data_IF_420262159631
#
_entry.id   IF_420262159631
#
_cell.length_a   1.000
_cell.length_b   1.000
_cell.length_c   1.000
_cell.angle_alpha   90.00
_cell.angle_beta   90.00
_cell.angle_gamma   90.00
#
_symmetry.space_group_name_H-M   'P 1'
#
loop_
_entity.id
_entity.type
_entity.pdbx_description
1 polymer ?
#
# COMPACT_ATOMS: atom_id res chain seq x y z
N UNK A 1 -0.26 21.95 4.90
CA UNK A 1 -0.98 20.68 5.18
C UNK A 1 0.17 19.89 5.38
N UNK A 2 -0.36 18.45 6.51
CA UNK A 2 1.06 18.00 6.92
C UNK A 2 1.08 16.67 6.02
N UNK A 3 2.18 16.26 5.74
CA UNK A 3 2.32 15.37 5.59
C UNK A 3 2.38 13.86 6.49
N UNK A 4 1.52 13.03 6.06
CA UNK A 4 1.35 11.84 7.36
C UNK A 4 2.09 10.91 6.89
N UNK A 5 2.39 9.88 5.34
CA UNK A 5 2.62 8.74 4.78
C UNK A 5 4.17 8.96 4.31
N UNK A 6 5.18 8.15 4.82
CA UNK A 6 6.27 7.71 4.10
C UNK A 6 6.40 6.56 3.67
N UNK A 7 6.84 5.97 2.76
CA UNK A 7 7.16 4.99 2.18
C UNK A 7 8.56 4.62 1.61
N UNK A 8 9.22 3.77 2.32
CA UNK A 8 10.78 3.28 1.52
C UNK A 8 10.21 2.27 0.98
N UNK A 9 10.65 1.59 -0.40
CA UNK A 9 10.89 0.66 -0.86
C UNK A 9 12.24 0.16 -0.95
N UNK A 10 12.46 -0.98 -0.22
CA UNK A 10 13.80 -1.42 -0.44
C UNK A 10 13.45 -2.69 -1.24
N UNK A 11 14.44 -2.92 -2.26
CA UNK A 11 14.76 -4.24 -3.13
C UNK A 11 16.02 -4.17 -3.68
N UNK A 12 16.45 -5.35 -4.17
CA UNK A 12 17.53 -5.53 -4.83
C UNK A 12 17.86 -4.67 -5.83
N UNK A 13 19.67 -4.27 -6.36
CA UNK A 13 19.78 -3.74 -7.21
C UNK A 13 19.50 -4.15 -8.50
N UNK A 14 19.36 -5.81 -8.92
CA UNK A 14 19.36 -6.49 -10.33
C UNK A 14 17.46 -6.39 -10.37
N UNK A 15 16.66 -5.71 -9.89
CA UNK A 15 15.49 -6.11 -10.72
C UNK A 15 14.45 -4.76 -10.39
N UNK A 16 14.80 -3.67 -11.51
CA UNK A 16 14.64 -2.02 -11.41
C UNK A 16 12.68 -2.42 -11.55
N UNK A 17 12.52 -3.07 -12.86
CA UNK A 17 10.92 -3.19 -13.29
C UNK A 17 9.99 -3.39 -11.98
N UNK A 18 10.21 -4.18 -10.74
CA UNK A 18 9.72 -4.86 -9.81
C UNK A 18 9.07 -3.51 -9.01
N UNK A 19 10.18 -2.84 -9.53
CA UNK A 19 9.73 -1.50 -8.09
C UNK A 19 8.76 -0.74 -8.66
N UNK A 20 8.91 -0.03 -9.89
CA UNK A 20 7.61 0.87 -9.87
C UNK A 20 6.07 0.26 -9.96
N UNK A 21 5.88 -0.82 -10.13
CA UNK A 21 4.52 -1.39 -10.04
C UNK A 21 3.98 -1.39 -8.90
N UNK A 22 5.05 -1.77 -7.92
CA UNK A 22 4.82 -1.97 -6.45
C UNK A 22 4.62 -0.43 -5.55
N UNK A 23 5.04 0.38 -6.11
CA UNK A 23 5.05 2.30 -6.01
C UNK A 23 3.87 2.56 -6.49
N UNK A 24 3.45 2.37 -7.47
CA UNK A 24 2.26 2.53 -8.47
C UNK A 24 0.92 2.36 -7.76
N UNK A 25 1.24 0.74 -6.94
CA UNK A 25 0.42 -0.04 -6.67
C UNK A 25 -0.35 0.94 -4.78
N UNK A 26 0.81 1.04 -4.28
CA UNK A 26 0.66 1.57 -3.12
C UNK A 26 0.15 3.43 -3.16
N UNK A 27 0.81 3.93 -4.16
CA UNK A 27 0.30 5.47 -4.58
C UNK A 27 -1.32 5.45 -4.91
N UNK A 28 -1.50 3.96 -5.64
CA UNK A 28 -3.53 3.84 -5.91
C UNK A 28 -3.96 3.86 -4.96
N UNK A 29 -3.60 2.74 -3.66
CA UNK A 29 -4.16 2.55 -2.49
C UNK A 29 -4.44 4.14 -1.52
N UNK A 30 -3.66 4.58 -1.52
CA UNK A 30 -3.19 6.07 -0.50
C UNK A 30 -4.50 6.52 -1.61
N UNK A 31 -4.60 6.61 -2.74
CA UNK A 31 -5.48 8.02 -2.99
C UNK A 31 -7.02 7.49 -2.75
N UNK A 32 -7.52 6.47 -2.44
CA UNK A 32 -8.44 6.51 -1.42
C UNK A 32 -8.52 6.92 0.08
N UNK A 33 -9.67 8.01 0.38
CA UNK A 33 -9.46 8.75 1.41
C UNK A 33 -10.22 8.01 2.48
N UNK A 34 -10.53 6.83 2.53
CA UNK A 34 -11.08 5.64 3.59
C UNK A 34 -10.08 4.93 3.81
N UNK A 35 -9.24 4.05 2.85
CA UNK A 35 -7.96 3.65 3.04
C UNK A 35 -7.09 4.75 3.60
N UNK A 36 -6.67 5.60 3.79
CA UNK A 36 -6.22 6.59 4.63
C UNK A 36 -6.36 6.79 6.18
N UNK A 37 -7.69 7.06 5.70
CA UNK A 37 -8.70 7.15 7.29
C UNK A 37 -7.97 6.12 8.00
N UNK A 38 -8.28 4.74 7.37
CA UNK A 38 -8.18 3.50 8.48
C UNK A 38 -6.54 3.11 8.93
N UNK A 39 -5.60 3.14 7.78
CA UNK A 39 -4.32 3.76 8.37
C UNK A 39 -3.51 4.79 9.29
N UNK A 40 -4.94 5.74 8.96
CA UNK A 40 -4.14 6.92 10.17
C UNK A 40 -4.86 6.25 12.04
N UNK A 41 -5.84 5.55 11.98
CA UNK A 41 -6.67 4.78 12.67
C UNK A 41 -5.94 3.80 13.55
N UNK A 42 -5.19 3.13 12.91
CA UNK A 42 -4.57 1.55 12.97
C UNK A 42 -3.58 1.67 13.99
N UNK A 43 -4.22 1.07 15.57
CA UNK A 43 -3.24 0.96 16.73
C UNK A 43 -2.01 0.56 16.09
N UNK A 44 -1.41 -0.28 15.49
CA UNK A 44 -0.26 -0.66 15.38
C UNK A 44 0.20 -0.97 13.48
N UNK A 45 1.29 -1.62 13.59
CA UNK A 45 1.68 -2.18 11.72
C UNK A 45 0.97 -2.91 11.42
N UNK A 46 0.48 -4.02 12.17
CA UNK A 46 0.00 -5.32 11.93
C UNK A 46 -1.39 -5.04 11.13
N UNK A 47 -2.28 -3.81 12.16
CA UNK A 47 -3.60 -3.36 11.66
C UNK A 47 -3.51 -1.98 10.43
N UNK A 48 -1.94 -2.03 10.11
CA UNK A 48 -1.67 -0.83 9.19
C UNK A 48 -1.67 -1.85 7.53
N UNK A 49 -1.05 -3.04 8.03
CA UNK A 49 -0.65 -3.77 7.32
C UNK A 49 -2.11 -4.55 6.88
N UNK A 50 -2.82 -4.97 7.43
CA UNK A 50 -4.45 -5.73 7.43
C UNK A 50 -5.33 -4.80 6.11
N UNK A 51 -4.90 -3.11 6.75
CA UNK A 51 -6.00 -2.29 6.23
C UNK A 51 -5.46 -2.06 4.39
N UNK A 52 -4.23 -2.18 4.03
CA UNK A 52 -3.39 -2.10 3.06
C UNK A 52 -3.85 -3.27 1.93
N UNK A 53 -3.81 -4.82 2.93
CA UNK A 53 -4.51 -5.61 2.30
C UNK A 53 -5.63 -6.02 2.27
N UNK A 54 -6.84 -5.49 2.60
CA UNK A 54 -7.76 -5.22 2.56
C UNK A 54 -8.33 -4.70 1.17
N UNK A 55 -7.98 -3.29 0.91
CA UNK A 55 -7.92 -2.24 0.23
C UNK A 55 -7.30 -3.00 -1.13
N UNK A 56 -6.11 -3.53 -1.19
CA UNK A 56 -5.60 -3.81 -2.09
C UNK A 56 -6.78 -5.07 -2.83
N UNK A 57 -7.38 -5.99 -2.01
CA UNK A 57 -8.17 -6.95 -2.60
C UNK A 57 -9.61 -6.14 -3.50
N UNK A 58 -10.14 -5.58 -2.60
CA UNK A 58 -11.11 -4.47 -3.33
C UNK A 58 -11.06 -3.39 -4.73
N UNK A 59 -9.46 -2.98 -4.53
CA UNK A 59 -9.11 -2.44 -5.91
C UNK A 59 -8.23 -3.18 -7.14
N UNK A 60 -8.29 -4.70 -6.62
CA UNK A 60 -7.87 -5.87 -7.67
C UNK A 60 -8.33 -7.05 -6.90
N UNK A 61 -9.27 -7.48 -7.55
CA UNK A 61 -10.62 -8.57 -7.05
C UNK A 61 -10.07 -9.60 -7.33
N UNK A 62 -8.65 -9.99 -8.10
CA UNK A 62 -8.08 -11.11 -8.90
C UNK A 62 -6.45 -11.47 -8.64
N UNK A 63 -5.59 -10.99 -7.32
CA UNK A 63 -4.35 -10.91 -7.52
C UNK A 63 -3.93 -12.09 -6.72
N UNK A 64 -5.17 -12.76 -5.82
CA UNK A 64 -4.77 -13.80 -4.86
C UNK A 64 -4.81 -15.48 -5.48
N UNK A 65 -3.98 -15.70 -6.95
CA UNK A 65 -4.44 -17.00 -6.98
C UNK A 65 -2.97 -17.17 -8.23
N UNK A 66 -1.41 -17.21 -7.84
CA UNK A 66 -0.64 -17.62 -8.40
C UNK A 66 0.56 -18.04 -6.85
#
# INVERSE_FOLDING_TARGET
>A
MPLHFFFVLAAPADAPGTHLKLLATVSRLLSDGRCRARIMSAADATAVLAALCDEEQRVRPGARAA
#
